data_IF_521290290898
#
_entry.id   IF_521290290898
#
_cell.length_a   1.000
_cell.length_b   1.000
_cell.length_c   1.000
_cell.angle_alpha   90.00
_cell.angle_beta   90.00
_cell.angle_gamma   90.00
#
_symmetry.space_group_name_H-M   'P 1'
#
loop_
_entity.id
_entity.type
_entity.pdbx_description
1 polymer ?
#
# COMPACT_ATOMS: atom_id res chain seq x y z
N UNK A 1 2.15 5.24 21.38
CA UNK A 1 3.11 5.70 20.30
C UNK A 1 3.49 4.00 20.56
N UNK A 2 2.78 2.85 19.47
CA UNK A 2 2.72 1.81 19.12
C UNK A 2 3.83 1.55 18.65
N UNK A 3 5.55 1.54 18.86
CA UNK A 3 6.86 1.01 18.70
C UNK A 3 6.73 -0.60 18.50
N UNK A 4 5.53 -1.25 18.04
CA UNK A 4 5.52 -2.78 17.66
C UNK A 4 6.57 -3.15 16.85
N UNK A 5 7.68 -2.71 17.36
CA UNK A 5 9.41 -3.55 16.89
C UNK A 5 9.01 -4.15 15.41
N UNK A 6 9.39 -3.77 14.65
CA UNK A 6 10.62 -3.80 13.74
C UNK A 6 11.91 -3.99 14.44
N UNK A 7 11.92 -4.66 14.16
CA UNK A 7 13.30 -5.10 15.31
C UNK A 7 14.50 -4.38 14.74
N UNK A 8 16.00 -4.45 15.10
CA UNK A 8 16.92 -3.71 14.58
C UNK A 8 17.38 -3.73 13.40
N UNK A 9 17.66 -5.04 12.75
CA UNK A 9 17.83 -5.94 11.72
C UNK A 9 16.87 -5.14 10.37
N UNK A 10 15.80 -5.18 10.87
CA UNK A 10 14.72 -4.94 9.46
C UNK A 10 14.97 -2.91 9.96
N UNK A 11 15.03 -2.53 10.47
CA UNK A 11 15.50 -0.90 10.83
C UNK A 11 16.27 -0.80 9.52
N UNK A 12 17.74 -1.43 10.13
CA UNK A 12 19.04 -1.06 9.53
C UNK A 12 18.58 -1.30 7.80
N UNK A 13 17.94 -2.50 7.68
CA UNK A 13 17.63 -2.47 5.79
C UNK A 13 16.98 -1.23 5.68
N UNK A 14 16.37 -0.76 6.20
CA UNK A 14 15.14 0.16 5.79
C UNK A 14 16.11 1.59 5.73
N UNK A 15 17.11 1.52 6.66
CA UNK A 15 18.07 3.05 6.86
C UNK A 15 18.71 2.71 5.56
N UNK A 16 19.23 1.38 5.43
CA UNK A 16 20.20 1.44 4.28
C UNK A 16 19.29 1.88 2.65
N UNK A 17 18.16 1.18 2.63
CA UNK A 17 17.45 1.31 1.62
C UNK A 17 17.57 3.02 1.28
N UNK A 18 16.96 4.06 2.00
CA UNK A 18 16.48 5.05 2.47
C UNK A 18 18.10 6.12 2.04
N UNK A 19 19.11 5.64 2.42
CA UNK A 19 20.44 6.48 2.56
C UNK A 19 20.93 5.86 0.77
N UNK A 20 20.57 4.70 0.49
CA UNK A 20 21.05 4.24 -0.76
C UNK A 20 20.19 5.08 -2.15
N UNK A 21 18.74 5.16 -2.17
CA UNK A 21 17.86 4.75 -2.92
C UNK A 21 17.69 6.37 -2.89
N UNK A 22 17.56 6.95 -4.20
CA UNK A 22 16.48 8.38 -4.31
C UNK A 22 15.13 8.28 -4.52
N UNK A 23 14.78 8.35 -2.84
CA UNK A 23 13.46 8.12 -2.87
C UNK A 23 12.18 8.95 -3.45
N UNK A 24 12.78 10.15 -3.53
CA UNK A 24 12.22 11.08 -4.61
C UNK A 24 12.11 10.63 -6.12
N UNK A 25 12.92 10.18 -6.66
CA UNK A 25 13.11 9.68 -7.94
C UNK A 25 12.25 8.77 -7.82
N UNK A 26 12.33 7.83 -7.12
CA UNK A 26 11.47 6.20 -7.01
C UNK A 26 10.01 6.72 -7.36
N UNK A 27 9.79 7.69 -6.47
CA UNK A 27 7.69 8.18 -6.56
C UNK A 27 7.55 9.32 -8.08
N UNK A 28 8.98 9.85 -8.29
CA UNK A 28 8.18 10.41 -9.70
C UNK A 28 8.09 9.51 -10.94
N UNK A 29 9.25 8.64 -10.43
CA UNK A 29 9.08 7.83 -11.50
C UNK A 29 8.13 6.62 -11.69
N UNK A 30 7.63 6.71 -10.97
CA UNK A 30 6.21 5.74 -10.55
C UNK A 30 5.95 5.44 -11.62
N UNK A 31 4.91 4.24 -11.82
CA UNK A 31 4.35 4.53 -13.00
C UNK A 31 3.04 3.38 -12.96
N UNK A 32 2.05 3.72 -12.99
CA UNK A 32 0.80 2.71 -13.44
C UNK A 32 -0.25 2.84 -14.19
N UNK A 33 -0.48 2.53 -15.11
CA UNK A 33 -1.22 2.71 -16.18
C UNK A 33 -1.17 4.14 -17.06
N UNK A 34 -1.95 4.69 -16.45
CA UNK A 34 -2.21 6.72 -16.65
C UNK A 34 -1.85 7.35 -15.35
N UNK A 35 -1.57 6.65 -14.09
CA UNK A 35 -0.90 7.41 -13.14
C UNK A 35 0.44 7.45 -13.24
N UNK A 36 0.78 8.55 -13.97
CA UNK A 36 2.30 9.32 -13.88
C UNK A 36 1.88 10.29 -13.36
N UNK A 37 3.41 10.49 -12.56
CA UNK A 37 3.59 11.72 -11.42
C UNK A 37 3.53 13.17 -12.53
N UNK A 38 4.01 13.16 -13.84
CA UNK A 38 3.84 14.50 -14.85
C UNK A 38 2.33 14.90 -14.88
N UNK A 39 1.30 13.85 -14.80
CA UNK A 39 -0.41 13.85 -15.12
C UNK A 39 -0.92 14.15 -13.80
N UNK A 40 -0.11 14.23 -12.85
CA UNK A 40 -0.54 14.14 -11.22
C UNK A 40 -1.34 12.76 -10.79
N UNK A 41 -1.09 12.04 -10.92
CA UNK A 41 -1.78 10.53 -11.15
C UNK A 41 -2.93 10.52 -10.00
N UNK A 42 -4.07 10.31 -12.02
CA UNK A 42 -5.27 10.89 -11.78
C UNK A 42 -6.21 10.55 -11.26
N UNK A 43 -6.34 8.73 -11.23
CA UNK A 43 -6.62 7.73 -10.81
C UNK A 43 -6.31 7.75 -9.39
N UNK A 44 -5.31 7.63 -9.38
CA UNK A 44 -5.19 7.56 -7.70
C UNK A 44 -5.50 8.68 -6.89
N UNK A 45 -5.42 9.98 -7.37
CA UNK A 45 -5.87 11.15 -6.54
C UNK A 45 -7.75 10.93 -6.82
N UNK A 46 -8.50 10.73 -7.86
CA UNK A 46 -9.63 10.04 -7.92
C UNK A 46 -9.52 8.96 -6.73
N UNK A 47 -9.12 8.25 -6.91
CA UNK A 47 -9.48 6.96 -6.02
C UNK A 47 -9.31 6.88 -4.21
N UNK A 48 -8.40 7.97 -3.87
CA UNK A 48 -8.11 8.37 -2.73
C UNK A 48 -9.07 9.19 -2.02
N UNK A 49 -9.85 9.88 -3.28
CA UNK A 49 -11.00 11.06 -2.46
C UNK A 49 -12.05 10.23 -2.35
N UNK A 50 -12.36 9.44 -3.33
CA UNK A 50 -13.50 8.67 -3.08
C UNK A 50 -13.61 8.00 -2.15
N UNK A 51 -12.91 6.93 -2.31
CA UNK A 51 -13.05 6.26 -1.32
C UNK A 51 -12.33 5.89 0.12
N UNK A 52 -11.92 7.46 0.90
CA UNK A 52 -11.65 8.27 1.69
C UNK A 52 -12.43 8.99 2.07
N UNK A 53 -13.95 9.74 1.27
CA UNK A 53 -14.75 9.55 1.57
C UNK A 53 -15.41 9.01 1.98
N UNK A 54 -15.68 8.02 1.13
CA UNK A 54 -16.79 6.72 1.39
C UNK A 54 -16.29 6.28 3.11
N UNK A 55 -14.97 5.97 3.16
CA UNK A 55 -14.59 5.28 4.28
C UNK A 55 -14.75 6.33 5.62
N UNK A 56 -15.12 7.63 5.43
CA UNK A 56 -14.97 8.55 6.91
C UNK A 56 -16.44 8.59 6.93
N UNK A 57 -17.56 8.47 6.02
CA UNK A 57 -18.79 8.57 5.88
C UNK A 57 -18.86 7.02 6.52
N UNK A 58 -18.71 6.24 6.31
CA UNK A 58 -19.04 4.61 6.63
C UNK A 58 -19.89 4.02 5.62
N UNK A 59 -19.73 4.31 4.16
CA UNK A 59 -20.71 4.18 2.67
C UNK A 59 -20.20 3.44 2.08
N UNK A 60 -18.61 2.67 2.31
CA UNK A 60 -18.55 2.09 1.70
C UNK A 60 -19.27 0.64 1.04
N UNK A 61 -18.97 0.33 -0.35
CA UNK A 61 -19.74 -0.08 -0.99
C UNK A 61 -18.61 -1.21 -2.12
N UNK A 62 -19.85 -1.60 -2.89
CA UNK A 62 -19.19 -2.86 -4.13
C UNK A 62 -18.34 -1.95 -5.24
N UNK A 63 -19.53 -0.68 -5.47
CA UNK A 63 -18.97 -0.07 -6.41
C UNK A 63 -17.60 0.61 -6.54
N UNK A 64 -16.91 0.98 -5.13
CA UNK A 64 -15.70 1.42 -5.09
C UNK A 64 -14.77 -0.17 -4.77
N UNK A 65 -15.05 -0.95 -4.95
CA UNK A 65 -14.25 -2.22 -4.75
C UNK A 65 -13.60 -2.49 -6.19
N UNK A 66 -14.96 -2.22 -7.43
CA UNK A 66 -14.95 -2.54 -8.22
C UNK A 66 -14.04 -1.65 -8.81
N UNK A 67 -14.45 -0.32 -8.94
CA UNK A 67 -13.22 0.68 -9.22
C UNK A 67 -11.92 0.58 -8.89
N UNK A 68 -11.33 0.22 -7.66
CA UNK A 68 -10.19 -0.50 -7.61
C UNK A 68 -9.78 -1.47 -7.95
N UNK A 69 -10.28 -2.54 -8.40
CA UNK A 69 -10.55 -3.27 -9.06
C UNK A 69 -9.73 -3.16 -10.65
N UNK A 70 -10.76 -2.38 -11.18
CA UNK A 70 -10.46 -1.81 -12.82
C UNK A 70 -8.91 -1.17 -12.33
N UNK A 71 -8.96 -0.31 -11.90
CA UNK A 71 -6.95 0.43 -11.23
C UNK A 71 -6.57 -0.42 -11.37
N UNK A 72 -6.54 -1.99 -10.27
CA UNK A 72 -5.44 -2.45 -10.26
C UNK A 72 -5.28 -3.79 -11.07
N UNK A 73 -6.37 -3.86 -12.07
CA UNK A 73 -6.15 -4.67 -13.06
C UNK A 73 -6.93 -6.04 -12.82
N UNK A 74 -7.68 -6.22 -11.95
CA UNK A 74 -7.88 -7.40 -11.37
C UNK A 74 -8.94 -8.06 -12.75
N UNK A 75 -9.06 -9.12 -13.09
CA UNK A 75 -9.58 -10.13 -13.96
C UNK A 75 -10.89 -10.33 -13.47
N UNK A 76 -12.54 -10.49 -14.23
CA UNK A 76 -13.26 -11.10 -13.82
C UNK A 76 -13.90 -10.30 -11.87
N UNK A 77 -14.15 -8.91 -12.61
CA UNK A 77 -14.38 -7.68 -11.54
C UNK A 77 -16.10 -8.22 -11.53
N UNK A 78 -16.95 -8.87 -11.88
CA UNK A 78 -18.29 -9.34 -11.77
C UNK A 78 -18.41 -10.04 -10.72
N UNK A 79 -17.37 -11.10 -10.20
CA UNK A 79 -17.40 -11.76 -9.00
C UNK A 79 -17.21 -11.19 -7.78
N UNK A 80 -16.71 -10.03 -7.50
CA UNK A 80 -16.43 -8.84 -6.66
C UNK A 80 -17.88 -8.99 -5.81
N UNK A 81 -18.02 -9.18 -4.37
CA UNK A 81 -19.12 -9.30 -3.57
C UNK A 81 -18.83 -8.72 -2.43
N UNK A 82 -19.65 -8.01 -1.55
CA UNK A 82 -19.81 -6.83 -0.38
C UNK A 82 -21.07 -6.86 0.55
N UNK A 83 -21.23 -6.43 1.10
CA UNK A 83 -22.30 -5.85 1.69
C UNK A 83 -22.32 -4.50 1.75
N UNK A 84 -23.63 -4.05 1.47
CA UNK A 84 -23.42 -2.31 1.28
C UNK A 84 -24.05 -1.92 2.38
N UNK A 85 -23.61 -1.28 3.68
CA UNK A 85 -22.15 -0.61 3.46
C UNK A 85 -21.41 -1.58 3.90
N UNK A 86 -20.34 -1.66 3.39
CA UNK A 86 -18.91 -2.26 3.77
C UNK A 86 -18.85 -1.97 5.41
N UNK A 87 -18.76 -2.45 6.14
CA UNK A 87 -18.69 -2.16 8.04
C UNK A 87 -17.20 -2.45 8.20
N UNK A 88 -16.53 -1.23 8.30
CA UNK A 88 -15.15 -0.77 8.68
C UNK A 88 -15.37 0.85 9.63
N UNK A 89 -14.95 0.52 10.86
CA UNK A 89 -14.62 1.78 11.55
C UNK A 89 -13.24 2.54 11.42
N UNK A 90 -12.53 2.80 10.29
CA UNK A 90 -11.48 3.21 10.02
C UNK A 90 -11.04 4.72 10.89
N UNK A 91 -12.07 5.72 10.48
CA UNK A 91 -12.09 7.39 11.21
C UNK A 91 -13.03 7.29 12.35
N UNK A 92 -12.28 7.85 13.63
CA UNK A 92 -12.84 8.81 14.82
C UNK A 92 -12.54 9.80 14.62
N UNK A 93 -13.47 11.20 15.03
CA UNK A 93 -13.31 12.43 14.76
C UNK A 93 -12.25 13.07 14.01
N UNK A 94 -13.00 12.32 12.54
CA UNK A 94 -11.91 12.63 11.01
C UNK A 94 -10.48 12.49 11.24
N UNK A 95 -9.97 11.85 12.07
CA UNK A 95 -8.76 11.22 12.03
C UNK A 95 -8.73 9.51 12.33
N UNK A 96 -7.82 8.85 11.38
CA UNK A 96 -7.62 7.24 11.58
C UNK A 96 -7.63 7.24 13.20
N UNK A 97 -8.68 6.24 13.32
CA UNK A 97 -9.10 5.13 14.36
C UNK A 97 -7.64 4.58 15.33
N UNK A 98 -7.19 4.91 16.45
CA UNK A 98 -6.74 4.65 17.29
C UNK A 98 -6.29 2.68 17.04
N UNK A 99 -7.39 1.98 17.25
CA UNK A 99 -7.25 0.33 16.80
C UNK A 99 -6.22 0.24 15.56
N UNK A 100 -7.00 0.57 14.53
CA UNK A 100 -6.35 0.69 13.15
C UNK A 100 -5.24 1.41 12.80
N UNK A 101 -4.61 1.93 14.12
CA UNK A 101 -3.06 2.56 13.67
C UNK A 101 -2.24 1.21 14.69
N UNK A 102 -2.90 0.83 15.87
CA UNK A 102 -2.51 -0.26 17.14
C UNK A 102 -2.51 -1.67 16.36
N UNK A 103 -3.15 -1.84 15.60
CA UNK A 103 -3.41 -3.33 14.99
C UNK A 103 -3.77 -3.61 13.17
N UNK A 104 -2.80 -2.77 12.56
CA UNK A 104 -3.46 -2.58 11.25
C UNK A 104 -3.70 -3.45 10.38
N UNK A 105 -3.51 -4.59 11.21
CA UNK A 105 -4.18 -6.06 10.34
C UNK A 105 -5.61 -6.60 10.88
N UNK A 106 -6.13 -5.96 11.42
CA UNK A 106 -7.53 -5.99 12.01
C UNK A 106 -8.25 -6.11 11.03
N UNK A 107 -7.79 -4.81 10.06
CA UNK A 107 -8.57 -4.35 9.16
C UNK A 107 -8.93 -5.10 7.82
N UNK A 108 -7.45 -5.88 7.96
CA UNK A 108 -7.58 -6.87 6.65
C UNK A 108 -8.61 -8.07 7.32
N UNK A 109 -8.46 -8.33 8.11
CA UNK A 109 -9.32 -9.32 8.89
C UNK A 109 -10.72 -8.82 9.15
N UNK A 110 -11.39 -8.05 9.41
CA UNK A 110 -12.65 -7.63 9.06
C UNK A 110 -13.12 -7.33 7.83
N UNK A 111 -12.46 -6.55 6.94
CA UNK A 111 -12.81 -6.75 5.37
C UNK A 111 -12.74 -7.91 4.84
N UNK A 112 -11.84 -9.23 5.17
CA UNK A 112 -11.79 -10.66 4.75
C UNK A 112 -12.96 -10.99 4.88
N UNK A 113 -13.71 -10.82 6.12
CA UNK A 113 -15.05 -11.42 6.42
C UNK A 113 -16.00 -10.76 5.76
N UNK A 114 -15.55 -9.76 4.81
CA UNK A 114 -17.37 -9.31 4.57
C UNK A 114 -16.98 -9.15 2.91
N UNK A 115 -15.49 -9.26 2.26
CA UNK A 115 -15.51 -9.13 0.76
C UNK A 115 -14.97 -9.75 -0.03
N UNK A 116 -15.89 -10.97 -0.97
CA UNK A 116 -15.78 -11.88 -1.63
C UNK A 116 -14.87 -11.27 -2.89
N UNK A 117 -14.19 -11.93 -3.33
CA UNK A 117 -13.27 -12.03 -4.86
C UNK A 117 -11.94 -10.57 -4.51
N UNK A 118 -11.94 -10.21 -3.25
CA UNK A 118 -10.52 -10.00 -3.02
C UNK A 118 -9.69 -10.46 -2.51
N UNK A 119 -7.95 -11.00 -2.85
CA UNK A 119 -7.30 -11.43 -1.93
C UNK A 119 -6.16 -10.09 -1.25
N UNK A 120 -5.25 -10.69 -0.73
CA UNK A 120 -4.28 -10.15 0.23
C UNK A 120 -4.18 -8.21 -0.50
N UNK A 121 -3.69 -8.56 -1.78
CA UNK A 121 -3.41 -7.25 -2.67
C UNK A 121 -4.32 -6.42 -2.83
N UNK A 122 -5.43 -7.01 -3.21
CA UNK A 122 -6.79 -6.02 -3.18
C UNK A 122 -7.43 -5.39 -2.18
N UNK A 123 -7.45 -6.26 -0.65
CA UNK A 123 -7.80 -5.17 0.10
C UNK A 123 -6.68 -4.76 0.81
N UNK A 124 -5.58 -4.98 1.22
CA UNK A 124 -4.87 -3.73 0.85
C UNK A 124 -4.83 -2.66 0.03
N UNK A 125 -4.98 -2.58 -1.42
CA UNK A 125 -5.39 -1.82 -1.66
C UNK A 125 -6.53 -0.95 -1.36
N UNK A 126 -7.64 -1.73 -1.21
CA UNK A 126 -8.74 -0.93 -0.50
C UNK A 126 -8.66 0.05 0.67
N UNK A 127 -7.19 -0.23 1.52
CA UNK A 127 -7.06 0.41 2.91
C UNK A 127 -6.15 1.35 2.64
N UNK A 128 -5.22 0.90 1.36
CA UNK A 128 -4.21 2.40 0.86
C UNK A 128 -4.82 3.49 -0.06
N UNK A 129 -6.33 3.45 -0.57
CA UNK A 129 -7.03 4.57 -0.86
C UNK A 129 -8.09 5.22 0.17
N UNK A 130 -8.40 3.67 1.51
CA UNK A 130 -9.42 4.89 2.29
C UNK A 130 -8.57 5.81 2.93
N UNK A 131 -7.35 5.05 3.60
CA UNK A 131 -6.74 5.82 4.36
C UNK A 131 -5.13 6.09 4.21
N UNK A 132 -4.65 6.92 3.08
CA UNK A 132 -3.23 6.74 2.74
C UNK A 132 -2.22 7.27 3.85
N UNK A 133 -2.74 8.34 4.60
CA UNK A 133 -1.83 8.72 5.42
C UNK A 133 -1.30 7.30 6.61
N UNK A 134 -2.08 6.05 6.75
CA UNK A 134 -1.65 5.27 7.77
C UNK A 134 -1.39 3.44 6.53
N UNK A 135 -1.89 3.74 5.48
CA UNK A 135 -1.82 2.05 4.84
C UNK A 135 -1.48 2.74 3.06
N UNK A 136 -0.42 1.17 3.12
CA UNK A 136 -0.17 0.95 1.79
C UNK A 136 -0.39 -0.14 1.24
N UNK A 137 -0.72 -0.21 0.39
CA UNK A 137 -0.68 -1.63 -0.31
C UNK A 137 0.16 -2.74 -0.44
N UNK A 138 -0.18 -3.46 -0.51
CA UNK A 138 0.79 -4.91 -0.42
C UNK A 138 0.68 -5.84 -1.42
N UNK A 139 1.74 -5.58 -2.89
CA UNK A 139 1.56 -5.81 -4.01
C UNK A 139 2.71 -7.23 -4.01
N UNK A 140 2.40 -8.07 -5.17
CA UNK A 140 3.29 -9.17 -5.57
C UNK A 140 4.63 -9.29 -5.43
N UNK A 141 4.56 -7.94 -6.40
CA UNK A 141 6.07 -7.18 -7.07
C UNK A 141 7.30 -7.03 -5.39
N UNK A 142 6.45 -6.04 -4.30
CA UNK A 142 7.08 -5.48 -2.94
C UNK A 142 6.93 -7.26 -2.20
N UNK A 143 6.31 -8.31 -2.59
CA UNK A 143 6.77 -9.26 -1.19
C UNK A 143 7.66 -10.11 -2.10
N UNK A 144 8.01 -10.09 -3.90
CA UNK A 144 8.95 -11.06 -4.28
C UNK A 144 10.14 -10.37 -4.41
N UNK A 145 10.45 -9.20 -3.69
CA UNK A 145 11.62 -8.13 -3.78
C UNK A 145 12.11 -8.41 -2.30
N UNK A 146 10.88 -7.93 -1.01
CA UNK A 146 10.84 -7.77 0.45
C UNK A 146 10.57 -9.19 1.16
N UNK A 147 10.47 -10.04 0.76
CA UNK A 147 9.71 -11.06 0.85
C UNK A 147 10.14 -12.46 0.75
N UNK A 148 9.41 -13.27 0.36
CA UNK A 148 10.17 -14.48 -0.14
C UNK A 148 9.18 -14.64 -1.71
N UNK A 149 10.92 -15.08 -2.57
CA UNK A 149 10.33 -15.19 -4.36
C UNK A 149 11.59 -15.13 -4.75
N UNK A 150 11.12 -15.40 -6.43
CA UNK A 150 12.00 -15.39 -7.51
C UNK A 150 13.62 -13.94 -7.45
N UNK A 151 13.23 -13.15 -6.45
CA UNK A 151 14.12 -11.92 -6.82
C UNK A 151 14.14 -11.19 -5.34
N UNK A 152 13.96 -12.41 -4.07
CA UNK A 152 14.47 -11.79 -3.01
C UNK A 152 15.63 -11.78 -2.61
N UNK A 153 15.96 -10.21 -2.11
CA UNK A 153 17.20 -9.99 -1.71
C UNK A 153 17.09 -9.35 -0.19
N UNK A 154 16.01 -8.57 0.54
CA UNK A 154 16.02 -7.66 1.65
C UNK A 154 15.17 -8.69 2.99
N UNK A 155 14.26 -9.38 2.79
CA UNK A 155 14.06 -10.31 3.86
C UNK A 155 12.87 -9.57 4.50
N UNK A 156 12.76 -8.11 4.36
CA UNK A 156 11.90 -7.57 5.62
C UNK A 156 10.32 -7.79 6.02
N UNK A 157 9.49 -8.70 4.66
CA UNK A 157 8.36 -9.64 5.39
C UNK A 157 8.77 -11.35 5.26
N UNK A 158 7.71 -12.04 6.11
CA UNK A 158 7.45 -13.09 5.85
C UNK A 158 6.44 -13.65 5.11
N UNK A 159 7.02 -13.19 4.10
CA UNK A 159 5.17 -13.41 3.24
C UNK A 159 5.95 -13.59 1.89
N UNK A 160 5.39 -14.98 1.25
CA UNK A 160 6.03 -15.52 -0.37
C UNK A 160 4.85 -15.32 -1.42
N UNK A 161 5.67 -14.82 -2.35
CA UNK A 161 4.97 -14.80 -3.82
C UNK A 161 4.75 -15.99 -4.63
N UNK A 162 3.92 -16.67 -4.76
CA UNK A 162 3.62 -17.49 -4.84
C UNK A 162 2.95 -17.47 -6.44
N UNK A 163 4.07 -18.58 -7.75
CA UNK A 163 3.70 -18.00 -9.13
C UNK A 163 2.46 -19.22 -9.09
N UNK A 164 1.25 -18.91 -9.64
CA UNK A 164 -0.27 -19.20 -9.64
C UNK A 164 -0.73 -18.79 -11.38
N UNK A 165 -0.80 -20.27 -11.89
CA UNK A 165 -1.46 -20.38 -13.34
C UNK A 165 -0.82 -19.01 -14.09
N UNK A 166 0.42 -18.82 -14.53
CA UNK A 166 1.77 -17.76 -14.98
C UNK A 166 1.26 -16.43 -14.56
N UNK A 167 0.87 -16.47 -13.36
CA UNK A 167 0.89 -14.96 -12.44
C UNK A 167 1.01 -15.49 -11.66
N UNK A 168 1.89 -13.88 -10.60
CA UNK A 168 2.55 -14.08 -9.38
C UNK A 168 0.76 -13.81 -7.86
N UNK A 169 1.13 -14.49 -6.91
CA UNK A 169 -0.04 -14.08 -6.02
C UNK A 169 0.28 -14.40 -4.95
N UNK A 170 -0.07 -13.29 -3.86
CA UNK A 170 -0.07 -13.52 -2.40
C UNK A 170 -1.34 -14.52 -1.55
N UNK A 171 -1.09 -15.41 -1.37
CA UNK A 171 -2.08 -16.55 -1.28
C UNK A 171 -2.81 -16.15 0.41
N UNK A 172 -4.05 -15.98 0.69
CA UNK A 172 -4.50 -15.57 2.15
C UNK A 172 -4.55 -16.66 3.03
N UNK A 173 -3.68 -17.99 2.71
CA UNK A 173 -4.04 -18.97 3.90
C UNK A 173 -2.08 -19.31 4.02
N UNK A 174 -1.17 -18.51 3.52
CA UNK A 174 0.04 -18.40 4.06
C UNK A 174 -0.06 -18.29 5.85
N UNK A 175 1.39 -18.65 6.29
CA UNK A 175 1.10 -18.37 7.72
C UNK A 175 1.21 -16.99 8.10
N UNK A 176 1.99 -16.38 7.50
CA UNK A 176 2.20 -15.01 7.85
C UNK A 176 1.12 -13.64 7.66
N UNK A 177 0.32 -14.41 7.03
CA UNK A 177 -1.01 -13.78 6.68
C UNK A 177 -2.30 -13.67 7.55
N UNK A 178 -3.01 -12.86 8.36
CA UNK A 178 -2.59 -11.19 7.46
C UNK A 178 -1.55 -10.55 8.51
N UNK A 179 -1.12 -11.16 9.68
CA UNK A 179 0.01 -10.07 10.83
C UNK A 179 0.59 -9.56 9.60
N UNK A 180 1.49 -10.29 8.89
CA UNK A 180 2.60 -9.62 7.91
C UNK A 180 2.03 -8.11 7.64
N UNK A 181 0.80 -8.00 7.31
CA UNK A 181 0.20 -6.59 6.56
C UNK A 181 0.46 -5.80 7.85
N UNK A 182 0.38 -6.10 8.70
CA UNK A 182 0.95 -5.08 10.28
C UNK A 182 2.07 -5.03 10.19
N UNK A 183 3.31 -5.59 10.23
CA UNK A 183 4.81 -5.70 9.76
C UNK A 183 5.27 -4.56 8.51
N UNK A 184 4.43 -4.78 7.02
CA UNK A 184 4.61 -3.79 6.30
C UNK A 184 3.90 -2.32 6.44
N UNK A 185 2.55 -2.07 7.16
CA UNK A 185 2.71 -0.91 7.37
C UNK A 185 3.49 -0.11 8.92
N UNK A 186 3.82 -0.73 9.47
CA UNK A 186 4.95 -0.76 10.30
C UNK A 186 6.53 0.10 9.55
N UNK A 187 6.89 -1.19 8.75
CA UNK A 187 7.53 -0.84 7.37
C UNK A 187 7.63 0.51 6.98
N UNK A 188 6.77 1.42 6.51
CA UNK A 188 5.87 2.60 6.00
C UNK A 188 5.85 3.45 6.72
N UNK A 189 5.76 3.66 7.63
CA UNK A 189 5.36 4.03 8.88
C UNK A 189 7.09 4.76 9.14
N UNK A 190 8.11 3.67 9.69
CA UNK A 190 9.00 3.96 10.00
C UNK A 190 9.89 4.98 8.65
N UNK A 191 9.79 4.44 7.24
CA UNK A 191 10.41 5.14 6.44
C UNK A 191 9.82 6.19 5.89
N UNK A 192 8.59 6.50 6.01
CA UNK A 192 8.45 8.22 6.01
C UNK A 192 8.63 8.94 6.93
N UNK A 193 8.68 8.47 7.97
CA UNK A 193 9.56 9.14 9.75
C UNK A 193 10.81 9.20 9.15
N UNK A 194 11.40 8.37 9.19
CA UNK A 194 12.65 8.52 9.04
C UNK A 194 13.38 9.74 6.89
N UNK A 195 12.61 9.55 6.46
CA UNK A 195 12.51 10.45 5.26
C UNK A 195 11.96 11.88 5.66
N UNK A 196 10.95 12.12 6.61
CA UNK A 196 10.59 13.08 7.11
C UNK A 196 11.57 14.39 7.74
N UNK A 197 11.95 13.07 8.63
CA UNK A 197 13.22 13.40 9.25
C UNK A 197 14.44 13.99 9.22
N UNK A 198 14.86 13.41 8.21
CA UNK A 198 15.96 13.81 7.17
C UNK A 198 15.69 15.10 6.03
N UNK A 199 14.19 15.69 6.33
CA UNK A 199 14.26 16.74 5.84
C UNK A 199 13.90 16.64 4.32
N UNK A 200 13.68 15.20 4.40
CA UNK A 200 13.85 14.94 2.35
C UNK A 200 12.66 14.93 1.80
N UNK A 201 11.87 16.32 0.96
CA UNK A 201 10.68 16.65 0.78
C UNK A 201 10.43 15.68 -0.70
N UNK A 202 9.08 14.86 0.01
CA UNK A 202 7.94 14.12 -1.14
C UNK A 202 7.95 15.27 -1.86
N UNK A 203 7.97 14.54 -3.32
CA UNK A 203 7.79 15.57 -4.54
C UNK A 203 6.35 15.73 -5.31
N UNK A 204 5.43 15.99 -4.31
CA UNK A 204 4.01 15.84 -4.70
C UNK A 204 3.41 16.10 -5.89
N UNK A 205 3.04 15.93 -6.95
CA UNK A 205 2.63 16.73 -7.85
C UNK A 205 1.27 17.27 -7.55
N UNK A 206 1.09 18.78 -8.33
CA UNK A 206 0.39 19.78 -7.41
C UNK A 206 -1.09 19.21 -7.89
N UNK A 207 -1.41 18.06 -8.25
CA UNK A 207 -3.19 17.44 -8.30
C UNK A 207 -3.61 17.38 -7.09
N UNK A 208 -2.42 16.88 -6.00
CA UNK A 208 -2.59 15.75 -4.86
C UNK A 208 -3.07 16.61 -3.74
N UNK A 209 -1.62 18.07 -3.51
CA UNK A 209 -2.28 19.16 -3.10
C UNK A 209 -2.85 19.55 -2.81
N UNK A 210 -3.35 20.32 -4.00
CA UNK A 210 -4.44 20.79 -4.98
C UNK A 210 -5.59 20.40 -4.35
N UNK A 211 -6.11 19.08 -3.93
CA UNK A 211 -7.45 18.25 -3.65
C UNK A 211 -7.34 18.17 -2.19
N UNK A 212 -6.27 18.66 -1.34
CA UNK A 212 -6.04 18.70 -0.05
C UNK A 212 -5.81 17.10 0.28
N UNK A 213 -5.01 16.49 -0.62
CA UNK A 213 -4.88 14.49 -0.35
C UNK A 213 -3.52 14.90 0.58
N UNK A 214 -2.34 15.70 0.25
CA UNK A 214 -1.37 15.53 0.36
C UNK A 214 -1.10 16.91 1.14
N UNK A 215 -0.06 16.91 2.08
CA UNK A 215 0.60 18.46 2.80
C UNK A 215 1.70 18.27 1.57
N UNK A 216 2.63 19.64 1.38
CA UNK A 216 3.50 19.65 0.04
C UNK A 216 4.98 19.13 1.16
N UNK A 217 5.33 18.30 0.78
CA UNK A 217 6.86 17.66 1.00
C UNK A 217 7.07 16.86 2.17
N UNK A 218 5.51 16.11 3.11
CA UNK A 218 5.88 15.63 3.70
C UNK A 218 5.25 13.75 2.95
N UNK A 219 6.25 13.28 3.49
CA UNK A 219 6.20 11.71 3.30
C UNK A 219 4.95 11.20 4.04
N UNK A 220 3.72 9.90 3.23
CA UNK A 220 2.87 9.75 4.14
C UNK A 220 3.12 7.59 3.65
N UNK A 221 2.89 7.28 4.39
CA UNK A 221 2.50 5.65 3.93
C UNK A 221 2.61 5.29 2.60
N UNK A 222 1.12 5.71 2.20
CA UNK A 222 1.01 5.20 0.49
C UNK A 222 2.15 5.90 -0.40
N UNK A 223 2.95 7.02 -0.22
CA UNK A 223 3.91 7.59 -1.13
C UNK A 223 4.57 6.63 -0.73
N UNK A 224 5.47 6.39 0.18
CA UNK A 224 6.46 5.63 0.73
C UNK A 224 6.19 4.05 -0.20
N UNK A 225 4.99 3.31 -0.39
CA UNK A 225 4.81 2.57 -0.76
C UNK A 225 5.09 2.28 -2.25
N UNK A 226 4.21 3.48 -2.87
CA UNK A 226 4.72 3.99 -4.32
C UNK A 226 6.26 3.61 -4.89
N UNK A 227 6.86 4.56 -3.94
CA UNK A 227 8.44 4.08 -3.96
C UNK A 227 8.85 2.86 -3.99
N UNK A 228 8.47 2.67 -2.95
CA UNK A 228 9.01 0.75 -2.66
C UNK A 228 8.34 -0.20 -3.41
N UNK A 229 7.17 0.12 -4.00
CA UNK A 229 6.80 -0.39 -5.51
C UNK A 229 7.77 -0.14 -6.80
N UNK A 230 8.22 0.64 -7.21
CA UNK A 230 8.60 1.45 -7.82
C UNK A 230 10.15 0.75 -7.66
N UNK A 231 11.07 0.51 -7.20
CA UNK A 231 11.88 0.52 -6.37
C UNK A 231 12.02 -1.77 -6.51
N UNK A 232 11.27 -1.83 -6.26
CA UNK A 232 10.77 -3.53 -6.43
C UNK A 232 10.64 -4.28 -8.08
N UNK A 233 9.75 -3.25 -9.06
CA UNK A 233 9.32 -3.04 -10.17
C UNK A 233 10.93 -2.83 -11.07
N UNK A 234 11.51 -2.04 -10.55
CA UNK A 234 12.98 -2.04 -11.55
C UNK A 234 13.82 -3.07 -11.14
N UNK A 235 13.99 -3.75 -9.83
CA UNK A 235 14.80 -4.73 -9.78
C UNK A 235 14.25 -6.18 -10.63
N UNK A 236 12.77 -6.30 -10.64
CA UNK A 236 12.39 -7.24 -11.29
C UNK A 236 12.81 -7.37 -12.87
N UNK A 237 12.54 -6.05 -13.26
CA UNK A 237 12.92 -5.75 -14.61
C UNK A 237 14.39 -5.97 -15.24
N UNK A 238 15.37 -5.58 -14.04
CA UNK A 238 16.57 -5.39 -14.44
C UNK A 238 16.88 -7.46 -14.58
N UNK A 239 16.52 -8.09 -13.63
CA UNK A 239 16.95 -9.67 -13.69
C UNK A 239 16.26 -10.12 -14.59
N UNK A 240 15.10 -9.45 -15.23
CA UNK A 240 14.32 -10.30 -16.71
C UNK A 240 15.14 -9.88 -17.82
N UNK A 241 16.13 -8.83 -18.22
CA UNK A 241 17.09 -8.10 -18.58
C UNK A 241 18.51 -9.06 -19.22
N UNK A 242 19.17 -9.61 -17.94
CA UNK A 242 20.11 -10.57 -17.72
C UNK A 242 20.04 -11.89 -18.28
#
# INVERSE_FOLDING_TARGET
MNNQNLNTSKKDSIGDLIETCDFPDLYRTYAWKRDLWQNGFPDICRLEREVGDAARAGTLSEEHLKAIARWGGLPNIERIRAPAPIRIALFEDGKVARWARESPENAIRVLGGQIRGFGPTYTSKLLRFAAPELFGAIDTRIVRVFGAGDTAHLHLLDLTATPVDGRWAILSGQQGWPEEYGTWTAILTYAAAELNAAGQPCPHPEALTNAGLRERGIWLNADVEMAFFNYASEKIQNIRRD
#
